data_IF_657412731079
#
_entry.id   IF_657412731079
#
_cell.length_a   1.000
_cell.length_b   1.000
_cell.length_c   1.000
_cell.angle_alpha   90.00
_cell.angle_beta   90.00
_cell.angle_gamma   90.00
#
_symmetry.space_group_name_H-M   'P 1'
#
loop_
_entity.id
_entity.type
_entity.pdbx_description
1 polymer ?
#
# COMPACT_ATOMS: atom_id res chain seq x y z
N UNK A 1 -16.88 12.30 8.51
CA UNK A 1 -16.64 11.27 9.68
C UNK A 1 -15.72 10.37 9.24
N UNK A 2 -14.87 9.87 9.39
CA UNK A 2 -13.42 8.86 9.19
C UNK A 2 -13.88 7.83 9.97
N UNK A 3 -14.68 7.25 9.53
CA UNK A 3 -14.00 5.48 9.73
C UNK A 3 -12.78 4.87 10.54
N UNK A 4 -11.72 4.59 11.03
CA UNK A 4 -10.46 3.78 10.65
C UNK A 4 -11.11 2.42 10.82
N UNK A 5 -10.71 1.66 9.96
CA UNK A 5 -10.54 -0.17 9.83
C UNK A 5 -9.70 -0.31 10.95
N UNK A 6 -10.20 -1.87 11.42
CA UNK A 6 -8.57 -2.29 12.42
C UNK A 6 -7.83 -3.03 10.68
N UNK A 7 -7.25 -2.86 10.40
CA UNK A 7 -5.89 -3.45 9.53
C UNK A 7 -4.51 -2.51 9.66
N UNK A 8 -3.96 -3.32 9.21
CA UNK A 8 -2.86 -2.51 8.24
C UNK A 8 -2.57 -2.03 7.07
N UNK A 9 -2.05 -0.66 7.77
CA UNK A 9 -2.24 0.21 6.47
C UNK A 9 -1.06 0.27 5.62
N UNK A 10 -0.70 -0.03 4.62
CA UNK A 10 0.51 0.41 4.16
C UNK A 10 0.48 1.20 3.24
N UNK A 11 1.11 2.62 3.79
CA UNK A 11 1.63 3.73 3.10
C UNK A 11 2.64 3.35 1.32
N UNK A 12 1.67 3.12 0.27
CA UNK A 12 2.32 3.09 -1.30
C UNK A 12 3.44 1.92 -1.07
N UNK A 13 4.30 1.60 -0.50
CA UNK A 13 5.59 0.29 -0.71
C UNK A 13 5.26 -0.34 0.45
N UNK A 14 4.87 -1.82 -0.52
CA UNK A 14 5.42 -2.96 0.67
C UNK A 14 6.52 -3.07 1.60
N UNK A 15 6.01 -2.68 3.14
CA UNK A 15 6.95 -2.70 3.82
C UNK A 15 7.36 -4.64 4.01
N UNK A 16 8.39 -4.65 3.37
CA UNK A 16 9.21 -6.09 3.32
C UNK A 16 9.30 -7.26 4.42
N UNK A 17 9.39 -6.26 5.57
CA UNK A 17 9.20 -7.00 7.14
C UNK A 17 7.63 -7.42 7.08
N UNK A 18 6.93 -7.14 6.24
CA UNK A 18 5.64 -8.00 6.74
C UNK A 18 5.65 -9.61 5.86
N UNK A 19 6.61 -9.54 5.00
CA UNK A 19 6.97 -11.16 4.97
C UNK A 19 7.75 -11.71 5.14
N UNK A 20 8.37 -11.15 5.95
CA UNK A 20 9.72 -12.00 7.02
C UNK A 20 9.24 -13.45 7.75
N UNK A 21 10.15 -14.74 7.59
CA UNK A 21 9.74 -15.75 8.25
C UNK A 21 9.23 -15.74 9.47
N UNK A 22 7.68 -15.59 9.82
CA UNK A 22 7.63 -16.29 11.08
C UNK A 22 6.26 -14.70 11.74
N UNK A 23 6.49 -13.98 10.90
CA UNK A 23 5.79 -12.74 11.00
C UNK A 23 3.73 -13.05 10.94
N UNK A 24 3.54 -13.92 10.10
CA UNK A 24 2.00 -14.27 9.46
C UNK A 24 1.22 -14.22 10.28
N UNK A 25 1.45 -14.43 11.83
CA UNK A 25 0.77 -14.64 12.81
C UNK A 25 0.24 -13.40 13.08
N UNK A 26 1.01 -12.09 12.82
CA UNK A 26 1.15 -10.62 13.22
C UNK A 26 0.71 -10.02 12.30
N UNK A 27 0.35 -10.71 11.09
CA UNK A 27 -0.01 -9.30 10.05
C UNK A 27 -1.73 -9.95 9.52
N UNK A 28 -2.54 -8.93 9.42
CA UNK A 28 -3.78 -9.15 9.51
C UNK A 28 -4.07 -9.10 7.96
N UNK A 29 -4.88 -8.86 7.94
CA UNK A 29 -5.56 -8.41 6.06
C UNK A 29 -5.19 -7.06 5.39
N UNK A 30 -3.73 -7.34 4.54
CA UNK A 30 -3.11 -6.01 3.62
C UNK A 30 -4.21 -5.58 2.89
N UNK A 31 -4.43 -4.13 3.26
CA UNK A 31 -4.54 -3.17 1.95
C UNK A 31 -3.91 -1.70 1.60
N UNK A 32 -3.95 -1.95 0.15
CA UNK A 32 -3.38 -0.65 -0.31
C UNK A 32 -4.45 0.13 -0.52
N UNK A 33 -3.77 1.47 0.65
CA UNK A 33 -4.49 2.90 0.09
C UNK A 33 -4.02 3.63 -0.63
N UNK A 34 -4.90 4.77 -1.18
CA UNK A 34 -4.65 5.16 -1.91
C UNK A 34 -4.36 7.02 -0.93
N UNK A 35 -3.15 7.30 -0.77
CA UNK A 35 -2.84 8.52 -0.17
C UNK A 35 -2.63 9.61 -0.96
N UNK A 36 -2.67 9.95 -2.11
CA UNK A 36 -2.60 10.82 -3.22
C UNK A 36 -1.21 10.58 -3.63
N UNK A 37 -0.51 9.60 -3.74
CA UNK A 37 1.06 9.93 -3.92
C UNK A 37 0.59 10.14 -5.81
N UNK A 38 2.07 11.36 -6.02
CA UNK A 38 1.79 11.57 -7.76
C UNK A 38 2.78 10.79 -8.37
N UNK A 39 1.82 10.48 -9.46
CA UNK A 39 2.43 9.08 -10.41
C UNK A 39 3.95 9.54 -10.69
N UNK A 40 4.16 10.43 -10.69
CA UNK A 40 5.81 10.98 -10.87
C UNK A 40 7.12 10.65 -9.94
N UNK A 41 6.10 10.37 -8.92
CA UNK A 41 7.08 10.25 -7.71
C UNK A 41 7.47 8.44 -7.98
N UNK A 42 6.56 7.64 -8.25
CA UNK A 42 6.71 6.18 -8.21
C UNK A 42 7.43 6.27 -9.54
N UNK A 43 7.25 7.10 -10.62
CA UNK A 43 8.68 6.58 -11.85
C UNK A 43 9.57 7.15 -11.44
N UNK A 44 9.91 8.27 -10.39
CA UNK A 44 11.27 8.40 -10.06
C UNK A 44 12.37 7.64 -10.54
N UNK A 45 13.54 8.35 -10.71
CA UNK A 45 14.85 6.79 -10.78
C UNK A 45 15.30 6.07 -9.43
N UNK A 46 14.95 6.67 -8.30
CA UNK A 46 14.75 6.90 -7.08
C UNK A 46 13.75 5.56 -6.67
N UNK A 47 12.72 5.26 -7.21
CA UNK A 47 11.97 3.88 -7.16
C UNK A 47 11.56 3.07 -8.31
N UNK A 48 11.46 3.91 -9.64
CA UNK A 48 11.82 3.25 -10.99
C UNK A 48 10.42 2.60 -11.10
N UNK A 49 9.38 2.84 -10.38
CA UNK A 49 7.89 1.86 -10.52
C UNK A 49 6.87 2.56 -11.18
N UNK A 50 6.83 1.16 -12.63
CA UNK A 50 5.45 1.30 -13.30
C UNK A 50 4.11 0.85 -12.09
N UNK A 51 3.65 2.10 -11.42
CA UNK A 51 2.37 1.72 -11.23
C UNK A 51 1.12 2.11 -12.12
N UNK A 52 0.35 1.02 -12.29
CA UNK A 52 -1.13 1.22 -13.25
C UNK A 52 -1.93 1.72 -12.51
N UNK A 53 -3.04 2.61 -12.56
CA UNK A 53 -4.19 2.95 -12.08
C UNK A 53 -4.89 2.00 -10.89
N UNK A 54 -4.41 1.78 -10.30
CA UNK A 54 -5.19 0.41 -9.30
C UNK A 54 -6.11 1.30 -8.81
N UNK A 55 -5.95 1.72 -8.18
CA UNK A 55 -6.46 2.81 -7.58
C UNK A 55 -7.80 3.73 -7.54
N UNK A 56 -7.67 3.71 -9.14
CA UNK A 56 -8.59 4.76 -9.90
C UNK A 56 -9.92 4.52 -9.66
N UNK A 57 -10.50 2.90 -9.09
CA UNK A 57 -11.57 2.51 -9.87
C UNK A 57 -12.06 2.61 -7.62
N UNK A 58 -11.39 3.05 -6.89
CA UNK A 58 -11.27 2.92 -5.36
C UNK A 58 -9.98 3.15 -4.50
N UNK A 59 -9.96 4.08 -3.29
CA UNK A 59 -9.04 4.23 -2.57
C UNK A 59 -9.10 3.28 -1.87
N UNK A 60 -9.24 2.07 -2.02
CA UNK A 60 -8.71 1.08 -1.44
C UNK A 60 -8.93 -0.09 -1.88
N UNK A 61 -7.85 -1.02 -2.50
CA UNK A 61 -7.70 -2.17 -2.64
C UNK A 61 -7.05 -3.33 -1.69
N UNK A 62 -7.35 -4.50 -1.95
CA UNK A 62 -6.94 -6.10 -1.50
C UNK A 62 -5.87 -6.30 -2.45
#
# INVERSE_FOLDING_TARGET
MMRVWPGTLDDTVPVAGLSAPGVDAHVGELYLADISVPPALHASPALGLNVPPILAASDIVR
#
